data_IF_300968185225
#
_entry.id   IF_300968185225
#
_cell.length_a   1.000
_cell.length_b   1.000
_cell.length_c   1.000
_cell.angle_alpha   90.00
_cell.angle_beta   90.00
_cell.angle_gamma   90.00
#
_symmetry.space_group_name_H-M   'P 1'
#
loop_
_entity.id
_entity.type
_entity.pdbx_description
1 polymer ?
#
# COMPACT_ATOMS: atom_id res chain seq x y z
N UNK A 1 -16.20 4.01 22.17
CA UNK A 1 -15.30 3.02 21.59
C UNK A 1 -14.00 4.23 21.07
N UNK A 2 -13.01 4.50 21.54
CA UNK A 2 -11.99 4.79 21.11
C UNK A 2 -11.68 4.15 20.05
N UNK A 3 -11.49 3.96 18.47
CA UNK A 3 -10.80 4.14 17.75
C UNK A 3 -9.02 4.18 18.51
N UNK A 4 -8.52 3.45 18.80
CA UNK A 4 -6.83 3.21 18.78
C UNK A 4 -6.41 3.89 17.51
N UNK A 5 -6.24 5.05 17.50
CA UNK A 5 -5.29 5.51 16.52
C UNK A 5 -4.21 5.30 16.81
N UNK A 6 -3.40 4.24 15.47
CA UNK A 6 -2.13 3.73 15.73
C UNK A 6 -1.40 4.51 15.94
N UNK A 7 0.09 5.17 16.86
CA UNK A 7 0.28 5.28 17.55
C UNK A 7 1.22 6.02 16.08
N UNK A 8 1.52 7.16 15.21
CA UNK A 8 2.24 7.28 13.91
C UNK A 8 3.60 6.59 14.33
N UNK A 9 4.00 6.89 15.54
CA UNK A 9 5.08 5.86 15.49
C UNK A 9 5.73 4.32 14.86
N UNK A 10 4.05 3.47 14.93
CA UNK A 10 4.26 2.11 14.46
C UNK A 10 3.54 1.99 12.98
N UNK A 11 3.00 3.06 12.19
CA UNK A 11 2.53 3.27 11.35
C UNK A 11 3.50 3.97 9.91
N UNK A 12 4.15 4.82 10.57
CA UNK A 12 5.36 4.93 9.66
C UNK A 12 6.60 3.77 9.51
N UNK A 13 6.44 2.75 9.93
CA UNK A 13 7.84 2.14 9.95
C UNK A 13 7.84 1.01 8.66
N UNK A 14 6.30 0.65 8.26
CA UNK A 14 6.09 -0.34 7.33
C UNK A 14 5.92 0.10 6.21
N UNK A 15 6.19 -0.38 4.91
CA UNK A 15 6.87 -0.17 3.82
C UNK A 15 6.27 -1.28 2.60
N UNK A 16 5.80 -1.51 1.21
CA UNK A 16 4.97 -2.08 0.82
C UNK A 16 5.34 -1.90 -0.62
N UNK A 17 6.28 -2.94 -1.12
CA UNK A 17 6.86 -2.77 -2.34
C UNK A 17 5.62 -3.19 -3.34
N UNK A 18 5.55 -2.69 -4.56
CA UNK A 18 4.41 -3.06 -5.50
C UNK A 18 5.65 -3.03 -7.25
N UNK A 19 5.10 -3.56 -7.88
CA UNK A 19 6.25 -3.99 -9.29
C UNK A 19 4.65 -3.98 -10.25
N UNK A 20 5.29 -3.29 -11.40
CA UNK A 20 4.14 -3.31 -12.66
C UNK A 20 4.36 -4.18 -13.70
N UNK A 21 3.44 -4.86 -13.65
CA UNK A 21 3.18 -6.48 -14.96
C UNK A 21 3.45 -5.71 -16.32
N UNK A 22 3.43 -4.57 -15.75
CA UNK A 22 3.73 -4.04 -17.64
C UNK A 22 5.16 -3.57 -18.02
N UNK A 23 5.69 -2.81 -17.07
CA UNK A 23 6.62 -2.29 -17.75
C UNK A 23 8.32 -2.69 -17.09
N UNK A 24 7.73 -3.02 -15.99
CA UNK A 24 8.40 -3.87 -14.75
C UNK A 24 9.15 -2.88 -13.75
N UNK A 25 8.21 -1.60 -13.46
CA UNK A 25 8.75 -0.67 -12.58
C UNK A 25 8.25 -1.06 -11.47
N UNK A 26 9.26 -0.92 -10.18
CA UNK A 26 8.71 -0.94 -8.96
C UNK A 26 8.55 0.37 -8.21
N UNK A 27 7.53 0.20 -7.12
CA UNK A 27 7.41 1.66 -6.31
C UNK A 27 7.30 1.28 -4.96
N UNK A 28 7.53 2.00 -3.96
CA UNK A 28 7.36 2.02 -2.42
C UNK A 28 6.16 2.66 -2.04
N UNK A 29 5.44 2.09 -1.04
CA UNK A 29 4.54 2.54 -0.69
C UNK A 29 4.42 2.64 0.83
N UNK A 30 4.36 3.92 1.83
CA UNK A 30 4.21 3.70 3.13
C UNK A 30 3.21 3.23 3.54
N UNK A 31 2.73 2.13 4.27
CA UNK A 31 1.74 1.96 5.57
C UNK A 31 0.61 2.74 5.46
N UNK A 32 0.76 3.85 5.94
CA UNK A 32 0.27 4.78 5.90
C UNK A 32 -1.17 5.21 4.85
N UNK A 33 -0.76 5.28 3.51
CA UNK A 33 -1.12 4.98 2.26
C UNK A 33 -1.98 3.91 2.09
N UNK A 34 -1.31 3.29 2.36
CA UNK A 34 -1.79 1.43 2.12
C UNK A 34 -3.70 1.67 2.68
N UNK A 35 -3.29 2.13 4.22
CA UNK A 35 -4.42 1.41 5.01
C UNK A 35 -5.76 2.81 4.68
N UNK A 36 -5.04 4.39 4.42
CA UNK A 36 -5.95 5.11 3.66
C UNK A 36 -6.76 4.93 2.33
N UNK A 37 -6.01 4.38 1.76
CA UNK A 37 -6.48 3.90 0.27
C UNK A 37 -7.68 2.28 0.47
N UNK A 38 -7.41 1.71 1.39
CA UNK A 38 -7.84 0.59 2.09
C UNK A 38 -9.48 1.12 2.41
N UNK A 39 -9.58 2.42 3.59
CA UNK A 39 -10.30 2.93 3.89
C UNK A 39 -11.54 3.04 3.14
N UNK A 40 -11.19 3.64 2.05
CA UNK A 40 -11.67 4.08 0.65
C UNK A 40 -12.39 2.92 -0.11
N UNK A 41 -12.11 2.19 0.24
CA UNK A 41 -12.56 1.09 -0.78
C UNK A 41 -13.10 -0.16 -0.05
N UNK A 42 -14.31 -1.15 -0.53
CA UNK A 42 -14.96 -2.07 -0.39
C UNK A 42 -13.96 -3.44 -0.89
N UNK A 43 -12.78 -3.47 0.09
CA UNK A 43 -11.34 -4.09 -0.22
C UNK A 43 -12.05 -5.50 0.75
N UNK A 44 -11.42 -6.42 0.73
CA UNK A 44 -11.70 -7.91 1.78
C UNK A 44 -10.68 -8.09 2.68
N UNK A 45 -10.71 -8.53 3.61
CA UNK A 45 -10.04 -8.73 4.94
C UNK A 45 -8.49 -9.82 3.98
N UNK A 46 -7.29 -8.87 3.75
CA UNK A 46 -6.47 -9.57 3.08
C UNK A 46 -6.05 -9.24 1.75
N UNK A 47 -6.99 -8.24 1.18
CA UNK A 47 -7.18 -7.48 -0.21
C UNK A 47 -6.13 -6.28 0.03
N UNK A 48 -4.65 -6.31 -0.92
CA UNK A 48 -4.35 -5.38 -0.73
C UNK A 48 -5.32 -4.07 -1.96
N UNK A 49 -4.95 -2.54 -1.68
CA UNK A 49 -5.17 -1.94 -2.89
C UNK A 49 -4.56 -2.01 -3.58
N UNK A 50 -5.09 -1.86 -5.58
CA UNK A 50 -4.85 -1.64 -6.37
C UNK A 50 -3.97 0.09 -6.64
N UNK A 51 -2.22 -0.18 -6.50
CA UNK A 51 -1.93 1.51 -6.94
C UNK A 51 -1.39 1.22 -8.33
N UNK A 52 -1.38 2.47 -9.00
CA UNK A 52 -1.36 2.98 -10.56
C UNK A 52 0.39 3.16 -10.90
N UNK A 53 0.83 2.86 -11.34
CA UNK A 53 1.66 2.72 -11.88
C UNK A 53 2.82 4.54 -12.08
N UNK A 54 2.95 4.71 -12.11
CA UNK A 54 3.96 6.76 -12.18
C UNK A 54 3.78 6.48 -13.79
N UNK A 55 4.86 5.22 -14.16
CA UNK A 55 5.25 5.50 -15.63
C UNK A 55 3.40 5.01 -16.75
N UNK A 56 3.26 3.84 -16.70
CA UNK A 56 2.09 3.84 -17.18
C UNK A 56 0.60 3.88 -17.34
N UNK A 57 0.51 3.89 -16.23
CA UNK A 57 -0.97 3.91 -15.28
C UNK A 57 -1.44 2.49 -15.28
N UNK A 58 -0.58 1.33 -15.70
CA UNK A 58 -0.97 0.42 -15.14
C UNK A 58 -1.78 -0.39 -13.64
N UNK A 59 -2.30 -0.68 -13.07
CA UNK A 59 -2.32 -1.60 -11.47
C UNK A 59 -1.18 -2.42 -11.52
N UNK A 60 -0.95 -1.62 -10.71
CA UNK A 60 0.69 -2.46 -10.20
C UNK A 60 0.37 -3.90 -9.00
N UNK A 61 1.24 -4.86 -8.77
CA UNK A 61 0.96 -5.95 -8.19
C UNK A 61 2.24 -6.02 -6.73
N UNK A 62 0.95 -6.09 -5.87
CA UNK A 62 2.06 -5.98 -4.32
C UNK A 62 3.36 -7.35 -4.31
N UNK A 63 4.26 -7.14 -4.12
CA UNK A 63 5.07 -7.94 -3.90
C UNK A 63 5.53 -8.59 -2.48
N UNK A 64 5.79 -7.45 -1.67
CA UNK A 64 6.49 -7.79 -0.47
C UNK A 64 6.57 -6.70 0.93
N UNK A 65 6.14 -6.39 1.94
CA UNK A 65 6.31 -5.44 2.86
C UNK A 65 7.69 -5.66 3.44
N UNK A 66 8.17 -4.59 3.99
CA UNK A 66 9.46 -4.10 4.82
C UNK A 66 9.28 -3.00 5.67
N UNK A 67 10.04 -3.53 6.75
CA UNK A 67 10.27 -2.10 7.71
C UNK A 67 11.48 -1.05 7.59
N UNK A 68 11.12 -0.18 7.55
CA UNK A 68 12.27 1.39 7.53
C UNK A 68 12.97 2.01 8.85
#
# INVERSE_FOLDING_TARGET
MEIPFHSPEDTDKEWYKFECPKCGEEDEVPGYVIDEFAMGKDLKEGEMPGVACPECGAEMKFKYTFER
#
